data_IF_138616127900
#
_entry.id   IF_138616127900
#
_cell.length_a   1.000
_cell.length_b   1.000
_cell.length_c   1.000
_cell.angle_alpha   90.00
_cell.angle_beta   90.00
_cell.angle_gamma   90.00
#
_symmetry.space_group_name_H-M   'P 1'
#
loop_
_entity.id
_entity.type
_entity.pdbx_description
1 polymer ?
#
# COMPACT_ATOMS: atom_id res chain seq x y z
N UNK A 1 -5.35 3.09 -33.97
CA UNK A 1 -5.46 2.60 -32.51
C UNK A 1 -3.99 3.43 -31.21
N UNK A 2 -2.92 3.35 -31.83
CA UNK A 2 -1.68 3.53 -30.98
C UNK A 2 -1.64 5.16 -30.61
N UNK A 3 -2.18 6.06 -31.17
CA UNK A 3 -2.20 7.38 -31.38
C UNK A 3 -3.25 8.07 -29.95
N UNK A 4 -4.33 7.08 -30.34
CA UNK A 4 -5.24 7.58 -28.84
C UNK A 4 -5.05 6.62 -27.37
N UNK A 5 -4.09 5.90 -27.69
CA UNK A 5 -3.35 4.98 -26.30
C UNK A 5 -2.34 5.89 -26.41
N UNK A 6 -0.91 6.21 -26.74
CA UNK A 6 -0.25 7.38 -26.32
C UNK A 6 -1.17 9.01 -25.63
N UNK A 7 -2.07 9.13 -26.32
CA UNK A 7 -2.55 10.29 -25.78
C UNK A 7 -3.75 10.25 -24.31
N UNK A 8 -3.94 8.88 -24.46
CA UNK A 8 -4.76 8.23 -23.07
C UNK A 8 -3.25 8.33 -22.34
N UNK A 9 -1.84 7.44 -22.10
CA UNK A 9 -1.41 7.96 -21.40
C UNK A 9 -0.15 9.02 -20.97
N UNK A 10 -0.48 10.17 -21.63
CA UNK A 10 -0.46 11.41 -21.55
C UNK A 10 -1.00 12.34 -20.78
N UNK A 11 -2.13 12.06 -20.82
CA UNK A 11 -3.14 12.87 -20.47
C UNK A 11 -3.57 12.34 -18.70
N UNK A 12 -2.65 10.43 -18.85
CA UNK A 12 -2.90 9.76 -17.38
C UNK A 12 -1.88 10.79 -16.75
N UNK A 13 -0.46 10.61 -17.51
CA UNK A 13 0.62 11.24 -16.70
C UNK A 13 0.52 12.74 -16.58
N UNK A 14 0.09 13.74 -17.12
CA UNK A 14 -0.22 14.77 -16.53
C UNK A 14 -1.06 15.06 -15.80
N UNK A 15 -2.22 14.33 -15.19
CA UNK A 15 -2.97 14.05 -14.36
C UNK A 15 -1.87 13.43 -12.60
N UNK A 16 -1.20 12.49 -13.00
CA UNK A 16 -0.34 11.62 -11.43
C UNK A 16 0.72 13.16 -11.55
N UNK A 17 1.46 14.22 -12.47
CA UNK A 17 2.14 15.09 -12.17
C UNK A 17 1.71 16.25 -11.78
N UNK A 18 0.37 16.54 -11.61
CA UNK A 18 -0.82 17.65 -11.72
C UNK A 18 -0.51 17.43 -9.97
N UNK A 19 -1.45 16.22 -9.73
CA UNK A 19 -1.76 15.76 -8.48
C UNK A 19 -0.58 15.51 -7.48
N UNK A 20 0.56 15.11 -7.99
CA UNK A 20 1.66 14.79 -7.08
C UNK A 20 1.85 15.97 -6.32
N UNK A 21 2.01 17.09 -7.05
CA UNK A 21 3.05 18.39 -7.05
C UNK A 21 1.75 19.30 -5.98
N UNK A 22 0.32 18.44 -5.97
CA UNK A 22 -1.17 19.30 -4.91
C UNK A 22 -0.66 18.75 -3.47
N UNK A 23 0.34 17.58 -3.59
CA UNK A 23 0.65 17.02 -2.34
C UNK A 23 1.54 17.55 -1.64
N UNK A 24 2.51 17.45 -2.40
CA UNK A 24 3.59 19.06 -2.04
C UNK A 24 3.70 19.19 -1.17
N UNK A 25 2.61 20.64 -1.74
CA UNK A 25 2.00 21.40 -0.91
C UNK A 25 1.27 21.53 0.72
N UNK A 26 1.00 20.26 0.97
CA UNK A 26 0.14 19.66 1.97
C UNK A 26 1.08 19.30 3.12
N UNK A 27 2.55 19.73 3.24
CA UNK A 27 3.26 18.72 4.01
C UNK A 27 4.35 19.33 5.21
N UNK A 28 2.67 20.41 4.95
CA UNK A 28 3.72 20.94 6.65
C UNK A 28 2.99 20.29 7.56
N UNK A 29 3.75 19.77 8.29
CA UNK A 29 3.88 19.65 9.86
C UNK A 29 3.07 20.48 10.69
N UNK A 30 1.75 19.99 10.95
CA UNK A 30 1.28 20.62 11.66
C UNK A 30 1.63 19.43 13.20
N UNK A 31 1.80 20.01 14.13
CA UNK A 31 1.97 19.12 15.56
C UNK A 31 1.15 18.87 15.71
N UNK A 32 0.54 16.80 15.71
CA UNK A 32 -1.00 16.43 16.53
C UNK A 32 -0.29 17.11 17.98
N UNK A 33 -0.65 17.84 18.66
CA UNK A 33 -1.06 18.16 20.04
C UNK A 33 -1.91 17.56 20.16
N UNK A 34 -1.82 15.82 20.91
CA UNK A 34 -2.72 14.97 21.21
C UNK A 34 -2.83 15.58 22.54
N UNK A 35 -4.00 15.76 22.59
CA UNK A 35 -4.91 16.74 23.66
C UNK A 35 -5.03 15.16 24.30
N UNK A 36 -3.93 15.16 25.29
CA UNK A 36 -4.33 14.55 26.71
C UNK A 36 -5.53 15.25 27.63
N UNK A 37 -6.88 14.43 27.39
CA UNK A 37 -7.77 15.08 28.24
C UNK A 37 -7.36 14.59 29.88
N UNK A 38 -6.67 15.33 30.23
CA UNK A 38 -6.47 15.39 31.96
C UNK A 38 -8.08 15.83 32.19
N UNK A 39 -8.61 14.69 32.78
CA UNK A 39 -9.72 15.43 33.34
C UNK A 39 -9.50 15.33 34.88
N UNK A 40 -9.36 16.77 35.85
CA UNK A 40 -9.15 16.78 37.59
C UNK A 40 -10.39 16.34 38.43
N UNK A 41 -10.21 15.53 38.96
CA UNK A 41 -10.33 15.34 40.27
C UNK A 41 -10.60 14.21 41.19
N UNK A 42 -10.54 14.49 42.21
CA UNK A 42 -9.92 13.02 42.96
C UNK A 42 -10.55 12.20 43.75
N UNK A 43 -11.05 11.42 44.32
CA UNK A 43 -11.13 10.79 45.38
C UNK A 43 -10.46 9.24 45.80
N UNK A 44 -10.36 8.88 46.54
CA UNK A 44 -9.57 7.98 47.51
C UNK A 44 -9.99 6.45 47.37
N UNK A 45 -8.38 5.94 47.05
CA UNK A 45 -8.48 4.79 47.52
C UNK A 45 -9.06 3.34 47.14
N UNK A 46 -8.67 2.61 45.79
CA UNK A 46 -8.40 1.10 45.94
C UNK A 46 -7.75 0.99 44.93
N UNK A 47 -6.05 0.51 45.21
CA UNK A 47 -5.14 0.64 44.52
C UNK A 47 -5.04 -0.70 43.98
N UNK A 48 -6.16 -1.03 42.59
CA UNK A 48 -5.78 -2.12 42.07
C UNK A 48 -4.90 -1.51 41.08
N UNK A 49 -3.54 -1.79 41.18
CA UNK A 49 -2.51 -1.95 40.05
C UNK A 49 -2.71 -2.16 38.79
N UNK A 50 -3.73 -2.00 38.06
CA UNK A 50 -3.70 -2.79 36.78
C UNK A 50 -2.66 -2.27 36.04
N UNK A 51 -1.74 -3.24 36.54
CA UNK A 51 -0.47 -3.27 35.24
C UNK A 51 -0.47 -3.39 34.08
N UNK A 52 -0.94 -2.56 33.18
CA UNK A 52 -0.96 -2.55 31.79
C UNK A 52 0.27 -2.99 30.96
N UNK A 53 0.57 -4.32 31.27
CA UNK A 53 1.66 -4.84 30.23
C UNK A 53 1.81 -4.54 29.02
N UNK A 54 1.04 -4.40 28.38
CA UNK A 54 1.32 -3.91 27.08
C UNK A 54 2.03 -2.74 26.51
N UNK A 55 2.54 -1.66 28.18
CA UNK A 55 3.34 -0.72 28.15
C UNK A 55 4.56 -1.02 28.17
N UNK A 56 5.38 -2.09 29.19
CA UNK A 56 6.46 -2.33 29.56
C UNK A 56 6.75 -3.56 28.72
N UNK A 57 5.98 -4.78 27.91
CA UNK A 57 6.11 -5.48 26.60
C UNK A 57 6.95 -4.46 25.95
N UNK A 58 7.88 -4.93 25.40
CA UNK A 58 8.80 -4.24 24.05
C UNK A 58 8.86 -5.16 23.27
N UNK A 59 8.84 -5.17 21.60
CA UNK A 59 9.18 -6.35 20.77
C UNK A 59 10.45 -6.71 20.51
N UNK A 60 10.34 -7.23 19.35
CA UNK A 60 12.40 -7.33 19.00
C UNK A 60 13.16 -6.30 18.49
N UNK A 61 12.14 -5.10 18.71
CA UNK A 61 12.77 -3.74 17.33
C UNK A 61 12.37 -2.63 18.75
N UNK A 62 12.20 -2.88 19.62
CA UNK A 62 11.97 -1.90 20.87
C UNK A 62 10.69 -1.29 21.30
N UNK A 63 9.45 -1.54 20.23
CA UNK A 63 8.55 -0.81 20.08
C UNK A 63 7.45 -1.15 20.90
N UNK A 64 6.74 -1.06 21.77
CA UNK A 64 5.53 -1.54 22.73
C UNK A 64 4.73 -2.07 21.70
N UNK A 65 3.97 -3.45 22.74
CA UNK A 65 3.16 -4.35 21.63
C UNK A 65 1.72 -3.20 21.84
N UNK A 66 1.91 -2.33 22.84
CA UNK A 66 0.56 -1.47 22.70
C UNK A 66 0.66 -0.64 21.46
N UNK A 67 1.68 -0.06 21.04
CA UNK A 67 1.12 0.60 19.74
C UNK A 67 1.17 0.07 18.35
N UNK A 68 1.21 -1.09 18.46
CA UNK A 68 1.28 -2.00 17.37
C UNK A 68 0.36 -2.90 17.22
N UNK A 69 -0.93 -3.37 18.04
CA UNK A 69 -2.42 -3.67 18.09
C UNK A 69 -2.94 -2.92 18.41
N UNK A 70 -3.25 -1.04 18.86
CA UNK A 70 -4.26 -0.74 19.22
C UNK A 70 -5.51 -0.45 18.13
N UNK A 71 -5.50 -0.67 16.88
CA UNK A 71 -6.67 -1.52 15.75
C UNK A 71 -6.48 -2.58 14.73
N UNK A 72 -7.23 -2.90 14.54
CA UNK A 72 -7.82 -4.00 13.45
C UNK A 72 -7.23 -3.31 12.32
N UNK A 73 -6.71 -2.28 11.94
CA UNK A 73 -6.38 -1.97 10.65
C UNK A 73 -4.72 -1.96 10.77
N UNK A 74 -3.88 -2.60 11.93
CA UNK A 74 -2.62 -2.83 12.40
C UNK A 74 -2.56 -3.89 11.55
N UNK A 75 -2.80 -4.83 12.07
CA UNK A 75 -2.44 -6.49 11.06
C UNK A 75 -3.28 -6.26 9.93
N UNK A 76 -3.96 -5.57 9.46
CA UNK A 76 -4.23 -5.38 7.87
C UNK A 76 -3.29 -4.85 7.47
N UNK A 77 -2.43 -3.80 7.65
CA UNK A 77 -1.36 -3.41 7.05
C UNK A 77 -0.53 -4.36 7.04
N UNK A 78 0.20 -4.86 7.98
CA UNK A 78 1.62 -5.83 7.89
C UNK A 78 0.74 -6.74 7.14
N UNK A 79 -0.26 -7.42 7.06
CA UNK A 79 -0.62 -8.65 5.71
C UNK A 79 -0.39 -7.99 4.53
N UNK A 80 -1.05 -6.89 4.27
CA UNK A 80 -1.13 -5.89 3.07
C UNK A 80 0.63 -5.62 2.50
N UNK A 81 1.56 -5.32 3.13
CA UNK A 81 2.99 -5.21 3.04
C UNK A 81 3.44 -6.53 2.64
N UNK A 82 2.90 -7.62 3.32
CA UNK A 82 3.78 -8.70 2.90
C UNK A 82 3.31 -9.20 1.55
N UNK A 83 1.83 -9.39 1.56
CA UNK A 83 1.46 -9.57 0.32
C UNK A 83 1.87 -8.81 -0.97
N UNK A 84 1.88 -7.49 -0.81
CA UNK A 84 2.48 -6.75 -2.37
C UNK A 84 4.05 -7.16 -1.69
N UNK A 85 5.07 -7.01 -1.33
CA UNK A 85 6.15 -8.05 -1.36
C UNK A 85 6.26 -9.74 -2.04
N UNK A 86 5.85 -10.18 -1.86
CA UNK A 86 5.54 -11.80 -2.29
C UNK A 86 4.74 -11.76 -3.42
N UNK A 87 3.53 -10.79 -4.19
CA UNK A 87 2.46 -10.59 -5.66
C UNK A 87 3.85 -9.89 -6.49
N UNK A 88 4.78 -8.97 -6.20
CA UNK A 88 5.69 -8.23 -6.71
C UNK A 88 6.71 -9.17 -7.32
N UNK A 89 6.97 -9.98 -6.20
CA UNK A 89 8.20 -11.23 -6.80
C UNK A 89 7.66 -12.21 -7.26
N UNK A 90 6.78 -12.50 -6.95
CA UNK A 90 5.90 -13.58 -8.10
C UNK A 90 5.92 -13.01 -9.45
N UNK A 91 5.29 -11.83 -9.55
CA UNK A 91 5.02 -10.98 -10.93
C UNK A 91 6.56 -10.60 -11.30
N UNK A 92 7.67 -10.38 -10.88
CA UNK A 92 9.03 -10.57 -11.46
C UNK A 92 9.83 -11.91 -12.22
N UNK A 93 9.30 -12.85 -11.12
CA UNK A 93 9.86 -14.29 -11.46
C UNK A 93 8.88 -14.41 -13.02
N UNK A 94 7.69 -14.30 -12.47
CA UNK A 94 6.41 -14.68 -14.13
C UNK A 94 7.32 -14.23 -15.44
N UNK A 95 7.13 -12.61 -15.13
CA UNK A 95 8.20 -11.65 -16.10
C UNK A 95 9.32 -12.51 -16.66
N UNK A 96 10.01 -12.82 -16.56
CA UNK A 96 11.50 -13.44 -16.76
C UNK A 96 11.38 -14.92 -17.57
N UNK A 97 10.24 -15.69 -16.70
CA UNK A 97 10.49 -16.89 -16.89
C UNK A 97 8.97 -16.70 -18.37
N UNK A 98 8.30 -16.02 -18.58
CA UNK A 98 7.37 -15.17 -19.97
C UNK A 98 8.34 -15.15 -20.82
N UNK A 99 9.33 -14.00 -20.26
CA UNK A 99 10.37 -13.42 -21.66
C UNK A 99 11.05 -14.37 -21.96
N UNK A 100 11.92 -15.52 -21.01
CA UNK A 100 12.81 -16.52 -21.43
C UNK A 100 12.36 -17.75 -22.43
N UNK A 101 10.88 -18.08 -22.14
CA UNK A 101 10.03 -18.74 -22.77
C UNK A 101 10.17 -18.22 -23.79
N UNK A 102 9.49 -17.15 -24.63
CA UNK A 102 9.56 -16.64 -25.37
C UNK A 102 10.58 -16.45 -26.80
N UNK A 103 11.94 -16.57 -25.90
CA UNK A 103 12.94 -16.59 -26.52
C UNK A 103 13.42 -18.09 -27.01
N UNK A 104 12.75 -19.11 -26.01
CA UNK A 104 13.33 -20.61 -26.04
C UNK A 104 12.25 -21.40 -27.05
N UNK A 105 11.26 -20.84 -27.33
CA UNK A 105 9.86 -21.02 -28.26
C UNK A 105 10.70 -21.47 -29.60
N UNK A 106 10.75 -23.04 -29.95
CA UNK A 106 11.16 -23.27 -31.26
C UNK A 106 9.79 -23.35 -32.29
N UNK A 107 8.48 -23.41 -31.71
CA UNK A 107 7.47 -23.64 -32.33
C UNK A 107 6.28 -22.53 -32.18
N UNK A 108 5.47 -22.35 -33.38
CA UNK A 108 4.63 -21.57 -33.14
C UNK A 108 3.51 -21.35 -31.98
N UNK A 109 2.95 -22.36 -31.82
CA UNK A 109 2.33 -22.75 -30.30
C UNK A 109 2.56 -22.68 -29.27
N UNK A 110 4.35 -23.05 -28.68
CA UNK A 110 5.11 -22.44 -27.98
C UNK A 110 5.20 -20.94 -27.76
N UNK A 111 5.56 -20.34 -28.87
CA UNK A 111 5.19 -18.85 -28.82
C UNK A 111 4.07 -17.86 -28.23
N UNK A 112 3.18 -18.79 -28.82
CA UNK A 112 1.42 -17.95 -28.53
C UNK A 112 0.88 -18.62 -27.41
N UNK A 113 1.65 -19.17 -26.66
CA UNK A 113 1.32 -19.35 -25.15
C UNK A 113 2.30 -18.76 -24.05
N UNK A 114 3.54 -18.79 -24.84
CA UNK A 114 4.27 -17.27 -23.86
C UNK A 114 3.86 -16.20 -23.93
N UNK A 115 3.51 -15.43 -25.14
CA UNK A 115 2.73 -14.47 -25.26
C UNK A 115 1.20 -14.52 -24.33
N UNK A 116 0.47 -15.32 -23.93
CA UNK A 116 -0.45 -15.75 -23.15
C UNK A 116 -0.35 -15.06 -22.08
N UNK A 117 0.72 -16.04 -21.64
CA UNK A 117 1.08 -15.81 -20.41
C UNK A 117 1.86 -14.09 -19.98
N UNK A 118 2.20 -13.44 -20.71
CA UNK A 118 3.40 -12.56 -20.89
C UNK A 118 1.92 -11.08 -20.94
N UNK A 119 0.97 -11.50 -21.12
CA UNK A 119 -0.38 -10.50 -21.53
C UNK A 119 -1.16 -10.58 -20.01
N UNK A 120 -1.26 -11.85 -19.25
CA UNK A 120 -1.70 -11.80 -18.16
C UNK A 120 -1.05 -11.45 -17.08
N UNK A 121 0.27 -11.92 -17.26
CA UNK A 121 1.24 -11.09 -16.57
C UNK A 121 0.99 -9.26 -16.42
N UNK A 122 1.47 -8.69 -17.21
CA UNK A 122 1.11 -7.60 -17.62
C UNK A 122 -0.56 -6.75 -16.95
N UNK A 123 -1.25 -7.78 -17.25
CA UNK A 123 -2.43 -7.60 -17.23
C UNK A 123 -2.76 -6.88 -15.52
N UNK A 124 -2.46 -8.67 -14.72
CA UNK A 124 -2.29 -8.54 -13.24
C UNK A 124 -1.10 -7.05 -12.70
N UNK A 125 -0.40 -6.76 -13.31
CA UNK A 125 0.41 -5.69 -13.24
C UNK A 125 -0.35 -4.28 -13.25
N UNK A 126 -1.32 -4.15 -14.46
CA UNK A 126 -1.75 -2.89 -14.75
C UNK A 126 -3.22 -2.99 -13.23
N UNK A 127 -3.73 -4.01 -13.24
CA UNK A 127 -4.55 -4.40 -12.36
C UNK A 127 -4.19 -3.84 -10.80
N UNK A 128 -3.08 -3.82 -10.57
CA UNK A 128 -2.83 -3.19 -9.07
C UNK A 128 -2.61 -1.72 -9.01
N UNK A 129 -1.63 -1.89 -10.08
CA UNK A 129 -1.32 0.18 -10.25
C UNK A 129 -2.83 0.71 -10.93
N UNK A 130 -3.91 0.19 -11.59
CA UNK A 130 -5.22 0.77 -11.49
C UNK A 130 -5.70 0.74 -9.64
N UNK A 131 -5.41 -0.38 -8.95
CA UNK A 131 -6.00 0.07 -7.70
C UNK A 131 -5.74 0.74 -6.98
N UNK A 132 -4.33 1.36 -7.21
CA UNK A 132 -3.68 2.24 -6.23
C UNK A 132 -4.99 3.08 -6.71
N UNK A 133 -4.33 3.76 -8.24
CA UNK A 133 -5.31 5.07 -8.36
C UNK A 133 -7.09 5.37 -7.88
N UNK A 134 -7.49 3.82 -8.02
CA UNK A 134 -8.58 4.14 -7.48
C UNK A 134 -8.45 4.58 -6.07
N UNK A 135 -7.79 3.78 -4.98
CA UNK A 135 -7.57 4.68 -4.20
C UNK A 135 -7.55 5.83 -3.79
N UNK A 136 -6.07 6.24 -4.75
CA UNK A 136 -6.34 7.92 -4.88
C UNK A 136 -7.42 8.61 -4.88
N UNK A 137 -8.12 8.22 -5.65
CA UNK A 137 -9.95 9.02 -6.16
C UNK A 137 -10.46 9.16 -5.00
N UNK A 138 -10.59 7.73 -3.84
CA UNK A 138 -11.71 8.14 -2.94
C UNK A 138 -10.58 8.65 -1.95
N UNK A 139 -9.49 8.80 -1.55
CA UNK A 139 -8.86 9.73 -0.60
C UNK A 139 -9.56 11.03 -1.06
N UNK A 140 -9.50 11.56 -2.32
CA UNK A 140 -9.74 12.77 -2.64
C UNK A 140 -11.51 12.97 -2.38
N UNK A 141 -11.77 12.22 -2.67
CA UNK A 141 -13.49 12.32 -2.56
C UNK A 141 -14.26 12.64 -1.09
N UNK A 142 -13.38 11.31 -0.21
CA UNK A 142 -13.57 11.41 1.37
C UNK A 142 -13.16 12.52 2.13
N UNK A 143 -11.40 13.37 1.75
CA UNK A 143 -10.91 14.12 2.39
C UNK A 143 -10.05 12.99 3.97
N UNK A 144 -10.46 12.01 3.55
CA UNK A 144 -9.75 11.19 4.76
C UNK A 144 -8.35 10.37 4.41
N UNK A 145 -7.38 10.68 4.98
CA UNK A 145 -5.86 10.04 4.49
C UNK A 145 -6.01 8.40 4.59
N UNK A 146 -6.40 7.44 4.21
CA UNK A 146 -6.49 6.22 4.39
C UNK A 146 -5.51 5.37 4.53
N UNK A 147 -4.14 5.92 4.92
CA UNK A 147 -3.15 5.19 5.39
C UNK A 147 -2.91 4.32 4.63
N UNK A 148 -2.59 3.92 3.36
CA UNK A 148 -1.91 2.73 2.53
C UNK A 148 -0.05 3.47 2.31
#
# INVERSE_FOLDING_TARGET
MKKKLTAFFLILLFLISHFLSLKALNVNFLPQVNAQSQSPSPSPVDEEVEIDLGSYLKLSGGQKVSDVFQKPSDMLNLIIRVVFAVVGLLLFVLLIVSGLSMIAAGTTESKDKAKGTMTSALMGFIIIFAAYWIMQIIQVLTGTDIGF
#
